data_IF_820752475738
#
_entry.id   IF_820752475738
#
_cell.length_a   1.000
_cell.length_b   1.000
_cell.length_c   1.000
_cell.angle_alpha   90.00
_cell.angle_beta   90.00
_cell.angle_gamma   90.00
#
_symmetry.space_group_name_H-M   'P 1'
#
loop_
_entity.id
_entity.type
_entity.pdbx_description
1 polymer ?
#
# COMPACT_ATOMS: atom_id res chain seq x y z
N UNK A 1 19.45 29.58 8.31
CA UNK A 1 18.60 27.74 8.24
C UNK A 1 19.02 27.09 7.28
N UNK A 2 19.91 25.84 6.97
CA UNK A 2 20.22 25.12 6.13
C UNK A 2 19.06 24.13 5.73
N UNK A 3 18.54 23.94 4.72
CA UNK A 3 17.31 23.04 4.49
C UNK A 3 18.07 21.69 4.58
N UNK A 4 16.89 20.95 5.20
CA UNK A 4 17.29 19.61 5.42
C UNK A 4 17.39 18.76 4.24
N UNK A 5 18.04 18.02 3.90
CA UNK A 5 18.32 16.95 3.00
C UNK A 5 17.23 16.17 2.63
N UNK A 6 16.04 16.00 2.30
CA UNK A 6 14.97 14.92 1.95
C UNK A 6 14.97 14.05 1.33
N UNK A 7 14.98 12.42 1.39
CA UNK A 7 15.25 11.26 0.67
C UNK A 7 14.04 10.91 0.61
N UNK A 8 13.41 10.29 -0.39
CA UNK A 8 12.07 9.76 -0.66
C UNK A 8 12.47 8.19 -1.17
N UNK A 9 11.66 7.48 -0.66
CA UNK A 9 11.62 5.63 -0.40
C UNK A 9 10.16 5.66 -0.78
N UNK A 10 10.13 4.30 -1.53
CA UNK A 10 8.17 3.64 -1.81
C UNK A 10 8.41 2.10 -1.54
N UNK A 11 7.34 1.58 -1.14
CA UNK A 11 7.09 0.18 -1.69
C UNK A 11 8.51 -0.90 -1.17
N UNK A 12 9.02 -0.76 0.23
CA UNK A 12 9.95 -1.64 0.87
C UNK A 12 9.10 -2.74 1.80
N UNK A 13 7.54 -3.03 1.43
CA UNK A 13 6.74 -3.89 1.94
C UNK A 13 7.55 -5.03 2.95
N UNK A 14 7.81 -4.14 3.91
CA UNK A 14 8.46 -4.92 5.58
C UNK A 14 7.23 -5.79 5.73
N UNK A 15 7.57 -7.35 6.11
CA UNK A 15 7.15 -8.35 6.46
C UNK A 15 8.03 -9.07 7.40
N UNK A 16 7.45 -10.12 8.27
CA UNK A 16 7.90 -10.77 8.54
C UNK A 16 9.17 -11.35 8.01
N UNK A 17 8.37 -11.90 6.90
CA UNK A 17 9.32 -12.87 6.14
C UNK A 17 10.34 -12.25 4.98
N UNK A 18 10.39 -10.84 5.43
CA UNK A 18 11.48 -9.60 4.38
C UNK A 18 12.78 -10.90 4.85
N UNK A 19 13.53 -10.67 3.41
CA UNK A 19 14.95 -11.12 3.81
C UNK A 19 16.03 -10.24 4.77
N UNK A 20 16.81 -10.92 5.33
CA UNK A 20 17.37 -9.90 6.34
C UNK A 20 18.28 -8.67 5.69
N UNK A 21 18.43 -9.31 4.37
CA UNK A 21 19.76 -8.13 3.83
C UNK A 21 18.76 -7.41 3.51
N UNK A 22 17.71 -7.19 2.82
CA UNK A 22 16.85 -5.82 2.10
C UNK A 22 16.64 -5.24 3.51
N UNK A 23 16.38 -5.67 4.78
CA UNK A 23 16.57 -5.25 6.43
C UNK A 23 18.03 -4.29 6.82
N UNK A 24 18.85 -5.04 6.53
CA UNK A 24 19.91 -4.34 6.46
C UNK A 24 20.78 -3.42 5.48
N UNK A 25 19.89 -3.74 4.13
CA UNK A 25 20.44 -2.25 3.44
C UNK A 25 19.40 -1.04 3.88
N UNK A 26 18.10 -1.49 4.26
CA UNK A 26 17.62 0.10 4.67
C UNK A 26 18.26 0.56 5.82
N UNK A 27 18.56 -0.39 6.75
CA UNK A 27 19.54 0.13 7.89
C UNK A 27 20.78 0.97 7.83
N UNK A 28 21.42 0.50 7.01
CA UNK A 28 22.61 1.01 5.96
C UNK A 28 22.44 2.60 5.18
N UNK A 29 21.22 2.61 5.11
CA UNK A 29 21.02 3.76 4.04
C UNK A 29 20.06 4.68 4.92
N UNK A 30 19.44 4.65 6.11
CA UNK A 30 19.22 5.55 6.95
C UNK A 30 20.52 5.77 7.83
N UNK A 31 21.42 5.38 8.27
CA UNK A 31 22.49 5.35 8.75
C UNK A 31 23.41 6.33 7.54
N UNK A 32 23.59 6.10 6.40
CA UNK A 32 24.22 7.14 5.57
C UNK A 32 23.66 8.52 5.25
N UNK A 33 22.57 8.86 5.58
CA UNK A 33 21.23 9.74 5.98
C UNK A 33 21.30 10.61 7.08
N UNK A 34 22.57 11.01 8.38
CA UNK A 34 22.26 11.53 9.20
C UNK A 34 21.31 12.71 9.16
N UNK A 35 20.42 13.37 10.55
CA UNK A 35 19.53 14.49 10.02
C UNK A 35 19.00 14.69 9.25
N UNK A 36 18.44 13.43 8.23
CA UNK A 36 17.92 14.28 7.03
C UNK A 36 16.34 13.69 7.56
N UNK A 37 15.34 14.58 6.77
CA UNK A 37 14.06 14.01 6.35
C UNK A 37 13.97 12.28 5.85
N UNK A 38 13.56 11.18 5.95
CA UNK A 38 12.99 10.31 5.13
C UNK A 38 11.68 10.14 5.09
N UNK A 39 11.13 10.10 3.65
CA UNK A 39 9.63 10.25 3.21
C UNK A 39 9.53 8.68 2.57
N UNK A 40 9.17 7.89 2.87
CA UNK A 40 8.10 6.56 2.54
C UNK A 40 6.81 7.25 1.97
N UNK A 41 7.04 7.13 0.61
CA UNK A 41 5.70 7.30 -0.24
C UNK A 41 4.84 5.93 -0.69
N UNK A 42 4.20 5.77 0.75
CA UNK A 42 3.37 4.21 0.55
C UNK A 42 4.07 3.12 0.90
N UNK A 43 3.49 2.23 1.23
CA UNK A 43 4.00 0.84 1.48
C UNK A 43 5.41 0.39 2.03
N UNK A 44 5.59 0.89 3.02
CA UNK A 44 6.36 0.95 3.79
C UNK A 44 6.28 -0.44 4.54
N UNK A 45 5.21 -1.02 5.30
CA UNK A 45 5.03 -2.30 5.30
C UNK A 45 3.64 -2.98 4.49
N UNK A 46 3.80 -4.11 4.62
CA UNK A 46 2.82 -5.18 4.03
C UNK A 46 1.67 -5.59 4.99
N UNK A 47 0.83 -4.77 5.94
CA UNK A 47 0.14 -5.46 6.51
C UNK A 47 -0.98 -6.24 6.31
N UNK A 48 -1.50 -5.83 5.36
CA UNK A 48 -2.61 -6.67 4.98
C UNK A 48 -2.12 -8.29 4.11
N UNK A 49 -0.98 -8.65 4.22
CA UNK A 49 -0.63 -9.55 3.62
C UNK A 49 -0.21 -10.42 4.89
N UNK A 50 0.40 -9.80 6.05
CA UNK A 50 1.09 -10.70 7.22
C UNK A 50 -0.07 -10.80 8.29
N UNK A 51 -1.11 -9.86 8.05
CA UNK A 51 -1.90 -10.09 9.63
C UNK A 51 -3.21 -9.58 9.58
N UNK A 52 -4.04 -10.07 8.19
CA UNK A 52 -5.21 -9.43 7.91
C UNK A 52 -6.51 -9.23 9.04
N UNK A 53 -5.82 -10.13 10.18
CA UNK A 53 -7.54 -10.61 11.32
C UNK A 53 -6.20 -9.60 12.53
N UNK A 54 -5.05 -9.38 12.83
CA UNK A 54 -4.51 -8.69 13.96
C UNK A 54 -4.91 -7.43 14.09
N UNK A 55 -5.36 -7.05 15.12
CA UNK A 55 -5.51 -5.36 15.46
C UNK A 55 -3.70 -4.76 14.85
N UNK A 56 -4.25 -3.43 14.98
CA UNK A 56 -3.58 -2.95 13.70
C UNK A 56 -2.02 -2.73 14.91
N UNK A 57 -2.05 -1.87 15.99
CA UNK A 57 -0.90 -1.90 16.53
C UNK A 57 -0.06 -2.86 16.84
N UNK A 58 -0.55 -4.20 16.71
CA UNK A 58 -0.04 -5.78 17.11
C UNK A 58 0.59 -5.49 16.13
N UNK A 59 0.01 -5.88 15.00
CA UNK A 59 0.60 -5.96 13.14
C UNK A 59 2.12 -5.10 13.41
N UNK A 60 1.52 -3.92 13.01
CA UNK A 60 2.76 -2.85 13.22
C UNK A 60 4.38 -3.13 14.03
N UNK A 61 3.62 -3.65 15.49
CA UNK A 61 4.94 -4.34 16.55
C UNK A 61 5.82 -5.61 16.26
N UNK A 62 4.73 -6.30 15.27
CA UNK A 62 5.28 -7.85 14.69
C UNK A 62 6.40 -7.48 13.71
N UNK A 63 5.90 -6.82 12.88
CA UNK A 63 6.11 -6.51 11.47
C UNK A 63 7.93 -5.49 12.06
N UNK A 64 7.68 -4.53 12.60
CA UNK A 64 8.83 -3.87 13.22
C UNK A 64 9.63 -4.50 14.36
N UNK A 65 9.02 -5.57 14.65
CA UNK A 65 10.38 -6.47 15.50
C UNK A 65 11.19 -7.66 15.37
N UNK A 66 10.26 -8.46 14.04
CA UNK A 66 10.69 -9.16 13.36
C UNK A 66 12.69 -8.46 12.45
N UNK A 67 12.09 -7.06 12.61
CA UNK A 67 13.36 -6.77 12.07
C UNK A 67 14.35 -5.65 12.72
N UNK A 68 14.80 -5.86 13.83
CA UNK A 68 15.70 -5.32 14.79
C UNK A 68 16.40 -4.40 14.30
N UNK A 69 17.58 -5.00 12.88
CA UNK A 69 18.25 -3.74 12.65
C UNK A 69 17.66 -2.68 11.92
N UNK A 70 16.74 -2.79 11.11
CA UNK A 70 16.04 -1.78 10.31
C UNK A 70 15.15 -0.86 11.64
N UNK A 71 14.39 -1.64 12.69
CA UNK A 71 14.21 -0.65 13.92
C UNK A 71 14.90 -0.11 14.10
N UNK A 72 15.71 -0.23 14.89
CA UNK A 72 16.94 0.35 15.68
C UNK A 72 17.57 1.46 14.82
N UNK A 73 18.12 1.20 13.33
CA UNK A 73 18.53 2.46 12.44
C UNK A 73 17.49 3.27 12.61
N UNK A 74 16.41 3.23 12.40
CA UNK A 74 15.18 4.15 12.46
C UNK A 74 15.49 5.00 13.76
N UNK A 75 14.92 4.06 14.86
CA UNK A 75 14.97 5.09 16.04
C UNK A 75 16.20 6.04 16.30
N UNK A 76 17.22 5.15 15.79
CA UNK A 76 18.42 5.76 16.10
C UNK A 76 18.69 7.22 14.94
N UNK A 77 18.35 7.43 14.15
CA UNK A 77 17.95 8.22 13.36
C UNK A 77 16.98 9.25 13.73
N UNK A 78 16.13 8.83 14.72
CA UNK A 78 14.58 10.07 14.85
C UNK A 78 15.46 10.44 16.22
N UNK A 79 16.40 9.76 16.91
CA UNK A 79 16.85 10.65 18.19
C UNK A 79 17.79 11.45 17.53
N UNK A 80 18.54 11.07 16.72
CA UNK A 80 19.78 12.48 16.30
C UNK A 80 18.89 13.24 15.32
N UNK A 81 18.03 13.83 15.10
CA UNK A 81 17.49 14.77 14.45
C UNK A 81 17.16 14.36 13.58
N UNK A 82 16.69 12.94 12.86
CA UNK A 82 16.15 12.68 11.59
C UNK A 82 14.50 13.25 11.63
N UNK A 83 14.32 12.86 10.57
CA UNK A 83 12.70 13.34 10.45
C UNK A 83 12.09 11.73 9.70
N UNK A 84 10.99 11.28 10.26
CA UNK A 84 10.24 10.11 9.15
C UNK A 84 8.97 10.36 8.71
N UNK A 85 8.51 10.75 7.51
CA UNK A 85 7.01 10.76 7.26
C UNK A 85 6.70 10.17 6.31
N UNK A 86 5.61 9.36 6.70
CA UNK A 86 4.77 8.54 6.03
C UNK A 86 3.95 8.64 5.35
N UNK A 87 3.49 8.58 3.90
CA UNK A 87 2.15 8.03 3.22
C UNK A 87 1.72 7.42 3.20
N UNK A 88 0.04 7.23 3.36
CA UNK A 88 -0.10 5.67 2.93
C UNK A 88 -0.47 5.33 1.61
N UNK A 89 0.07 4.08 1.60
CA UNK A 89 -0.03 3.00 0.40
C UNK A 89 -1.23 2.01 0.60
N UNK A 90 -1.38 1.42 -0.41
CA UNK A 90 -2.88 0.40 -0.48
C UNK A 90 -2.73 -0.77 0.70
N UNK A 91 -1.35 -1.29 0.61
CA UNK A 91 -0.80 -2.20 1.38
C UNK A 91 -0.71 -1.82 3.13
N UNK A 92 -0.40 -0.17 3.23
CA UNK A 92 -0.60 -0.20 4.59
C UNK A 92 -1.16 1.23 4.46
N UNK A 93 -2.37 1.26 4.09
CA UNK A 93 -3.30 2.78 4.43
C UNK A 93 -3.76 2.83 6.08
N UNK A 94 -2.90 2.05 6.97
CA UNK A 94 -3.59 1.80 8.61
C UNK A 94 -2.34 3.62 8.69
N UNK A 95 -1.33 3.88 7.87
CA UNK A 95 -0.40 4.65 7.82
C UNK A 95 -1.26 5.72 8.42
N UNK A 96 -2.43 6.45 7.67
CA UNK A 96 -3.15 6.87 7.80
C UNK A 96 -3.83 7.48 8.95
N UNK A 97 -4.27 6.44 9.89
CA UNK A 97 -4.72 6.41 10.97
C UNK A 97 -4.31 7.48 12.15
N UNK A 98 -5.11 8.13 12.93
CA UNK A 98 -5.02 9.28 13.84
C UNK A 98 -3.95 8.41 14.78
N UNK A 99 -3.83 7.16 15.46
CA UNK A 99 -3.36 6.81 16.42
C UNK A 99 -2.22 6.79 15.64
N UNK A 100 -1.39 6.16 14.67
CA UNK A 100 -0.76 5.67 13.81
C UNK A 100 0.89 6.02 14.06
N UNK A 101 1.03 7.56 14.08
CA UNK A 101 2.20 7.73 14.58
C UNK A 101 2.56 7.76 15.98
N UNK A 102 1.76 7.30 17.12
CA UNK A 102 1.72 7.20 18.54
C UNK A 102 2.41 5.83 18.51
N UNK A 103 1.66 4.84 17.85
CA UNK A 103 1.48 3.11 17.73
C UNK A 103 3.33 3.22 17.01
N UNK A 104 4.00 3.73 16.33
CA UNK A 104 4.81 3.76 15.49
C UNK A 104 5.83 3.91 16.53
N UNK A 105 5.73 5.38 17.14
CA UNK A 105 6.65 6.18 18.42
C UNK A 105 6.96 4.98 19.38
N UNK A 106 5.28 4.45 19.89
CA UNK A 106 5.85 3.27 20.80
C UNK A 106 6.69 2.01 20.66
N UNK A 107 6.37 1.23 19.00
CA UNK A 107 7.15 0.23 18.00
C UNK A 107 8.63 0.47 18.27
N UNK A 108 8.95 1.64 17.57
CA UNK A 108 10.32 2.48 17.56
C UNK A 108 10.93 2.14 18.86
N UNK A 109 10.64 1.77 20.18
CA UNK A 109 10.80 2.63 21.60
C UNK A 109 11.31 4.08 21.68
N UNK A 110 10.66 4.86 21.22
CA UNK A 110 10.68 6.70 20.98
C UNK A 110 10.61 7.16 22.21
N UNK A 111 11.26 7.75 22.78
CA UNK A 111 11.06 9.02 23.93
C UNK A 111 11.03 10.15 23.65
N UNK A 112 10.48 11.78 24.54
CA UNK A 112 11.11 12.87 24.43
C UNK A 112 10.55 12.96 23.04
N UNK A 113 11.03 14.45 22.56
CA UNK A 113 11.30 15.25 21.12
C UNK A 113 11.54 14.64 20.30
N UNK A 114 11.72 13.01 20.08
CA UNK A 114 11.84 12.40 18.74
C UNK A 114 10.37 11.65 18.43
N UNK A 115 9.76 11.47 19.39
CA UNK A 115 8.63 11.15 18.93
C UNK A 115 7.43 12.18 17.88
N UNK A 116 7.88 13.58 17.83
CA UNK A 116 7.23 14.59 17.40
C UNK A 116 7.85 15.04 16.01
N UNK A 117 8.72 14.05 15.53
CA UNK A 117 9.64 13.57 14.42
C UNK A 117 8.96 12.87 13.64
N UNK A 118 8.15 12.13 13.88
CA UNK A 118 7.08 11.45 12.97
C UNK A 118 6.07 12.13 12.09
N UNK A 119 6.38 11.79 11.51
CA UNK A 119 4.61 12.70 10.27
C UNK A 119 3.82 11.49 9.83
N UNK A 120 2.97 12.02 9.31
CA UNK A 120 1.89 11.16 8.49
C UNK A 120 0.88 11.51 7.94
N UNK A 121 0.30 10.96 6.71
CA UNK A 121 -0.53 11.07 5.77
C UNK A 121 -1.35 10.39 5.55
N UNK A 122 -2.90 10.18 5.70
CA UNK A 122 -3.51 8.76 4.21
C UNK A 122 -3.18 8.59 3.05
N UNK A 123 -3.00 10.07 2.34
CA UNK A 123 -2.86 10.73 1.49
C UNK A 123 -1.72 10.66 0.57
N UNK A 124 -1.36 12.21 0.97
CA UNK A 124 0.15 12.73 0.35
C UNK A 124 0.68 13.77 1.32
N UNK A 125 2.14 13.87 1.29
CA UNK A 125 2.66 15.20 1.31
C UNK A 125 2.90 16.79 0.38
N UNK A 126 2.49 17.65 1.05
CA UNK A 126 3.44 18.80 -0.22
C UNK A 126 3.95 19.73 0.55
N UNK A 127 5.09 19.76 -0.43
CA UNK A 127 6.45 20.91 0.09
C UNK A 127 6.88 21.87 -0.92
N UNK A 128 6.48 22.67 -0.71
CA UNK A 128 6.46 23.67 -2.07
C UNK A 128 5.90 23.57 -3.21
N UNK A 129 7.03 23.29 -4.14
CA UNK A 129 6.77 22.49 -5.35
C UNK A 129 6.83 21.03 -5.49
N UNK A 130 7.03 20.36 -4.57
CA UNK A 130 7.18 19.09 -4.19
C UNK A 130 5.60 18.66 -3.81
N UNK A 131 5.29 17.33 -4.61
CA UNK A 131 4.25 16.53 -4.50
C UNK A 131 4.29 15.15 -3.98
N UNK A 132 4.17 14.68 -3.10
CA UNK A 132 4.87 12.95 -2.72
C UNK A 132 3.33 12.28 -2.15
N UNK A 133 2.95 11.35 -2.94
CA UNK A 133 2.28 10.39 -2.78
C UNK A 133 2.02 8.83 -2.93
N UNK A 134 1.92 7.89 -3.28
CA UNK A 134 2.02 6.55 -3.35
C UNK A 134 1.56 6.17 -4.68
N UNK A 135 0.79 7.11 -5.46
CA UNK A 135 0.40 7.04 -6.58
C UNK A 135 -0.96 5.74 -7.05
N UNK A 136 -1.24 4.57 -5.51
CA UNK A 136 -2.07 3.53 -5.56
C UNK A 136 -3.69 3.97 -6.50
N UNK A 137 -4.15 5.58 -5.99
CA UNK A 137 -5.21 6.48 -6.26
C UNK A 137 -5.79 6.34 -7.66
N UNK A 138 -4.63 5.97 -8.84
CA UNK A 138 -4.65 6.15 -10.57
C UNK A 138 -4.81 4.73 -10.74
N UNK A 139 -4.58 3.61 -10.49
CA UNK A 139 -4.57 2.56 -10.73
C UNK A 139 -6.10 1.84 -10.28
N UNK A 140 -7.21 1.49 -10.53
CA UNK A 140 -8.34 0.98 -10.59
C UNK A 140 -8.38 -0.11 -9.53
N UNK A 141 -6.76 -1.12 -9.80
CA UNK A 141 -7.11 -2.24 -8.87
C UNK A 141 -6.38 -1.66 -7.69
N UNK A 142 -5.81 -0.80 -7.39
CA UNK A 142 -5.51 -0.25 -6.57
C UNK A 142 -6.20 0.91 -5.33
N UNK A 143 -6.93 1.56 -6.33
CA UNK A 143 -7.46 2.58 -5.75
C UNK A 143 -8.61 2.61 -4.88
N UNK A 144 -8.59 3.22 -3.66
CA UNK A 144 -9.56 3.27 -2.46
C UNK A 144 -10.86 4.10 -3.28
N UNK A 145 -12.13 3.80 -2.54
CA UNK A 145 -12.99 4.39 -2.69
C UNK A 145 -12.47 6.36 -2.29
N UNK A 146 -12.00 6.17 -0.84
CA UNK A 146 -11.75 7.52 -0.92
C UNK A 146 -10.33 7.45 -0.46
N UNK A 147 -9.45 8.76 -0.76
CA UNK A 147 -7.54 8.15 -0.08
C UNK A 147 -8.00 8.67 1.51
N UNK A 148 -8.49 9.85 1.71
CA UNK A 148 -8.52 10.43 3.36
C UNK A 148 -9.60 9.10 3.67
N UNK A 149 -9.84 7.73 3.56
CA UNK A 149 -10.73 7.04 4.85
C UNK A 149 -9.85 5.55 4.81
N UNK A 150 -9.56 5.46 5.80
CA UNK A 150 -8.66 3.95 6.02
C UNK A 150 -10.18 2.83 5.99
N UNK A 151 -10.37 2.45 4.69
CA UNK A 151 -11.92 1.82 4.37
C UNK A 151 -11.81 0.18 3.89
N UNK A 152 -12.48 -0.02 3.01
CA UNK A 152 -12.50 -1.68 2.55
C UNK A 152 -11.55 -1.21 1.36
N UNK A 153 -10.58 -2.42 1.38
CA UNK A 153 -9.95 -3.27 0.70
C UNK A 153 -10.30 -2.94 -0.95
N UNK A 154 -9.17 -2.79 -1.66
CA UNK A 154 -9.13 -2.71 -3.08
C UNK A 154 -9.01 -3.95 -3.90
N UNK A 155 -9.10 -4.23 -5.01
CA UNK A 155 -9.12 -5.06 -5.51
C UNK A 155 -7.46 -6.18 -5.59
N UNK A 156 -6.72 -5.47 -5.63
CA UNK A 156 -5.64 -5.71 -5.57
C UNK A 156 -5.04 -6.49 -4.00
N UNK A 157 -5.43 -5.77 -2.91
CA UNK A 157 -5.12 -6.17 -1.80
C UNK A 157 -6.14 -7.14 -1.10
N UNK A 158 -7.22 -7.40 -1.55
CA UNK A 158 -8.11 -8.45 -1.75
C UNK A 158 -7.62 -9.81 -2.23
N UNK A 159 -6.74 -9.59 -3.17
CA UNK A 159 -6.21 -10.61 -3.39
C UNK A 159 -5.15 -11.45 -2.93
N UNK A 160 -3.92 -10.29 -2.11
CA UNK A 160 -3.15 -10.90 -1.60
C UNK A 160 -2.97 -11.08 -0.22
N UNK A 161 -4.71 -10.72 0.53
CA UNK A 161 -4.98 -11.24 1.44
C UNK A 161 -5.49 -12.37 1.42
N UNK A 162 -6.21 -13.03 0.25
CA UNK A 162 -7.65 -13.96 0.13
C UNK A 162 -6.20 -15.29 -0.28
N UNK A 163 -5.65 -14.69 -1.36
CA UNK A 163 -4.84 -15.79 -2.26
C UNK A 163 -3.95 -15.36 -2.02
N UNK A 164 -2.33 -14.57 -2.12
CA UNK A 164 -1.05 -14.67 -2.26
C UNK A 164 -0.44 -14.64 -0.58
N UNK A 165 -0.66 -14.41 0.13
CA UNK A 165 -0.05 -14.39 1.79
C UNK A 165 -0.42 -15.83 2.14
N UNK A 166 -2.06 -16.33 1.55
CA UNK A 166 -2.36 -17.94 2.12
C UNK A 166 -1.51 -18.87 1.62
N UNK A 167 -1.04 -18.62 0.00
CA UNK A 167 -0.61 -19.60 -0.63
C UNK A 167 0.86 -19.78 -0.32
N UNK A 168 1.44 -18.37 -0.15
CA UNK A 168 2.64 -17.87 -0.40
C UNK A 168 3.39 -18.02 -1.92
N UNK A 169 2.01 -17.48 -2.88
CA UNK A 169 2.25 -17.51 -4.46
C UNK A 169 2.84 -16.14 -4.67
N UNK A 170 3.96 -15.80 -4.65
CA UNK A 170 4.19 -14.37 -4.17
C UNK A 170 4.72 -14.29 -5.84
N UNK A 171 5.01 -15.30 -6.77
CA UNK A 171 5.25 -14.95 -8.33
C UNK A 171 4.20 -14.27 -9.19
N UNK A 172 3.07 -14.47 -8.26
CA UNK A 172 1.53 -14.14 -9.01
C UNK A 172 1.77 -12.43 -9.26
N UNK A 173 2.53 -11.56 -8.01
CA UNK A 173 2.48 -10.59 -8.08
C UNK A 173 3.75 -9.70 -9.38
N UNK A 174 4.08 -10.42 -9.76
CA UNK A 174 5.54 -9.79 -10.81
C UNK A 174 4.88 -10.16 -12.08
N UNK A 175 3.77 -11.36 -12.15
CA UNK A 175 3.63 -12.15 -13.64
C UNK A 175 2.28 -11.15 -14.10
N UNK A 176 2.49 -10.07 -13.71
CA UNK A 176 1.21 -9.29 -14.76
C UNK A 176 0.98 -9.05 -16.09
N UNK A 177 1.84 -9.45 -16.81
CA UNK A 177 1.68 -9.70 -18.58
C UNK A 177 1.23 -11.17 -18.59
N UNK A 178 0.86 -11.43 -18.02
CA UNK A 178 0.66 -12.88 -18.47
C UNK A 178 -1.13 -13.47 -19.02
N UNK A 179 -1.43 -13.99 -19.62
CA UNK A 179 -2.95 -14.70 -20.06
C UNK A 179 -2.96 -15.14 -18.85
N UNK A 180 -4.71 -15.34 -18.49
CA UNK A 180 -5.17 -16.36 -17.22
C UNK A 180 -4.64 -17.80 -17.49
N UNK A 181 -5.12 -18.26 -18.84
CA UNK A 181 -4.35 -19.76 -19.47
C UNK A 181 -2.52 -19.83 -19.01
N UNK A 182 -1.48 -19.00 -19.23
CA UNK A 182 -0.35 -18.99 -19.30
C UNK A 182 -0.21 -19.12 -17.45
N UNK A 183 -0.85 -18.58 -16.50
CA UNK A 183 -0.65 -18.07 -15.83
C UNK A 183 -1.65 -19.34 -14.66
N UNK A 184 -2.32 -20.04 -15.17
CA UNK A 184 -2.78 -21.55 -15.02
C UNK A 184 -1.88 -22.32 -15.17
N UNK A 185 -1.08 -22.16 -16.78
CA UNK A 185 -0.19 -23.42 -16.67
C UNK A 185 0.70 -23.93 -16.09
N UNK A 186 1.09 -22.08 -16.25
CA UNK A 186 2.50 -21.83 -14.93
C UNK A 186 2.13 -21.97 -13.33
N UNK A 187 0.96 -22.17 -13.31
CA UNK A 187 1.31 -22.50 -11.40
C UNK A 187 2.04 -24.10 -11.46
N UNK A 188 1.65 -25.01 -12.85
CA UNK A 188 2.26 -26.69 -12.40
C UNK A 188 3.51 -26.48 -12.37
N UNK A 189 4.40 -25.43 -13.30
CA UNK A 189 5.45 -25.34 -13.36
C UNK A 189 5.93 -24.71 -12.13
N UNK A 190 5.50 -23.62 -11.48
CA UNK A 190 6.32 -22.63 -10.14
C UNK A 190 5.63 -23.50 -9.07
N UNK A 191 4.41 -24.25 -8.92
CA UNK A 191 4.21 -24.87 -7.45
C UNK A 191 4.29 -26.25 -7.48
N UNK A 192 4.29 -27.12 -8.56
CA UNK A 192 4.56 -28.60 -8.75
C UNK A 192 3.19 -28.95 -8.13
N UNK A 193 3.21 -29.84 -7.11
CA UNK A 193 2.14 -30.50 -6.66
C UNK A 193 1.18 -30.04 -5.92
N UNK A 194 1.60 -28.45 -5.60
CA UNK A 194 0.81 -27.80 -4.72
C UNK A 194 -0.18 -26.64 -5.74
N UNK A 195 0.32 -27.15 -7.16
CA UNK A 195 -0.79 -25.98 -8.17
C UNK A 195 -2.07 -26.16 -8.32
N UNK A 196 -2.75 -27.31 -7.74
CA UNK A 196 -4.17 -27.35 -7.62
C UNK A 196 -4.66 -26.29 -6.34
N UNK A 197 -4.11 -26.78 -5.48
CA UNK A 197 -4.54 -25.70 -4.13
C UNK A 197 -4.76 -23.89 -4.56
N UNK A 198 -3.42 -23.70 -5.01
CA UNK A 198 -2.81 -22.65 -5.66
C UNK A 198 -4.16 -22.17 -6.41
N UNK A 199 -4.06 -22.96 -7.50
CA UNK A 199 -5.47 -22.21 -8.09
C UNK A 199 -7.12 -22.15 -7.69
N UNK A 200 -7.21 -23.18 -6.89
CA UNK A 200 -8.80 -23.23 -6.19
C UNK A 200 -8.59 -21.92 -5.27
N UNK A 201 -7.50 -21.73 -4.89
CA UNK A 201 -7.29 -20.24 -3.73
C UNK A 201 -7.71 -18.88 -4.73
N UNK A 202 -6.96 -19.03 -5.79
CA UNK A 202 -6.71 -17.75 -7.32
C UNK A 202 -8.72 -17.88 -7.03
N UNK A 203 -9.49 -18.89 -7.66
CA UNK A 203 -11.00 -19.15 -7.83
C UNK A 203 -11.84 -18.62 -6.85
N UNK A 204 -11.01 -19.05 -5.57
CA UNK A 204 -11.94 -18.62 -4.27
C UNK A 204 -11.70 -17.03 -3.91
N UNK A 205 -10.62 -16.63 -4.26
CA UNK A 205 -10.26 -15.18 -4.12
C UNK A 205 -11.02 -14.16 -5.29
N UNK A 206 -11.12 -14.65 -6.33
CA UNK A 206 -11.93 -14.24 -7.40
C UNK A 206 -13.39 -14.26 -7.48
N UNK A 207 -13.89 -15.39 -6.89
CA UNK A 207 -15.72 -15.36 -6.61
C UNK A 207 -15.69 -14.66 -5.29
N UNK A 208 -15.09 -14.12 -4.52
CA UNK A 208 -14.92 -13.37 -3.06
C UNK A 208 -15.15 -12.30 -3.78
N UNK A 209 -14.23 -11.65 -4.58
CA UNK A 209 -13.91 -10.42 -5.07
C UNK A 209 -15.35 -10.30 -6.45
N UNK A 210 -15.95 -10.83 -6.88
CA UNK A 210 -17.25 -10.37 -7.99
C UNK A 210 -18.21 -10.32 -6.81
N UNK A 211 -18.44 -11.17 -5.33
CA UNK A 211 -19.51 -10.94 -4.78
C UNK A 211 -19.45 -10.02 -3.53
N UNK A 212 -18.33 -9.28 -3.69
CA UNK A 212 -17.76 -8.18 -2.83
C UNK A 212 -18.30 -7.07 -3.65
N UNK A 213 -18.51 -7.31 -5.11
CA UNK A 213 -18.11 -5.93 -6.26
C UNK A 213 -19.79 -5.22 -6.71
N UNK A 214 -19.81 -4.56 -7.00
CA UNK A 214 -20.80 -3.61 -7.43
C UNK A 214 -21.57 -3.15 -6.44
N UNK A 215 -23.48 -3.88 -6.69
CA UNK A 215 -23.90 -3.07 -5.59
C UNK A 215 -23.80 -3.44 -3.93
N UNK A 216 -22.97 -4.80 -3.44
CA UNK A 216 -22.30 -5.18 -2.59
C UNK A 216 -20.86 -4.54 -2.31
N UNK A 217 -20.36 -3.79 -2.95
CA UNK A 217 -18.87 -2.98 -2.38
C UNK A 217 -19.29 -1.92 -1.21
N UNK A 218 -18.92 -2.40 -0.18
CA UNK A 218 -19.50 -1.57 1.24
C UNK A 218 -18.87 -0.20 1.16
N UNK A 219 -17.94 0.24 0.32
CA UNK A 219 -17.11 1.12 0.18
C UNK A 219 -17.78 2.53 -0.39
N UNK A 220 -19.19 2.59 -0.41
CA UNK A 220 -20.07 3.43 -1.37
C UNK A 220 -20.08 4.72 -0.55
N UNK A 221 -20.24 4.16 0.67
CA UNK A 221 -20.46 5.51 2.10
C UNK A 221 -18.75 6.57 2.30
N UNK A 222 -17.85 5.62 1.56
CA UNK A 222 -16.36 6.05 2.36
C UNK A 222 -16.28 7.64 1.19
N UNK A 223 -16.68 7.85 0.09
CA UNK A 223 -16.47 8.70 -0.85
C UNK A 223 -17.23 10.13 -0.17
N UNK A 224 -18.40 10.16 0.31
CA UNK A 224 -19.31 10.91 1.08
C UNK A 224 -18.44 11.05 2.43
N UNK A 225 -18.00 10.26 3.46
CA UNK A 225 -17.30 10.96 4.85
C UNK A 225 -16.01 11.54 4.03
N UNK A 226 -15.39 10.92 2.84
CA UNK A 226 -14.27 11.55 2.77
C UNK A 226 -14.01 12.87 2.03
N UNK A 227 -15.55 13.23 1.54
CA UNK A 227 -15.55 14.56 0.69
C UNK A 227 -15.62 15.64 2.11
N UNK A 228 -16.04 15.19 3.36
CA UNK A 228 -16.33 15.82 4.33
C UNK A 228 -15.04 16.01 5.14
N UNK A 229 -14.44 15.57 4.84
CA UNK A 229 -12.56 15.60 5.48
C UNK A 229 -11.66 16.33 4.71
N UNK A 230 -11.86 16.11 3.78
CA UNK A 230 -10.91 16.79 2.12
C UNK A 230 -10.82 18.48 2.64
N UNK A 231 -11.75 19.12 2.96
CA UNK A 231 -11.24 20.72 3.54
C UNK A 231 -10.35 20.71 4.87
N UNK A 232 -10.38 20.03 5.92
CA UNK A 232 -9.57 19.82 7.34
C UNK A 232 -8.48 19.69 6.75
N UNK A 233 -8.37 18.06 5.73
CA UNK A 233 -6.81 17.81 5.36
C UNK A 233 -6.26 18.58 4.83
N UNK A 234 -6.61 19.32 3.79
CA UNK A 234 -6.28 20.69 2.95
C UNK A 234 -5.69 21.67 3.83
N UNK A 235 -6.43 21.92 4.70
CA UNK A 235 -6.14 23.15 5.52
C UNK A 235 -4.57 22.69 6.56
N UNK A 236 -4.88 21.42 6.91
CA UNK A 236 -3.84 21.16 7.78
C UNK A 236 -2.48 21.00 7.18
N UNK A 237 -2.32 20.61 5.46
CA UNK A 237 -1.37 20.41 4.82
C UNK A 237 -0.58 21.70 4.25
N UNK A 238 -1.60 23.09 4.64
CA UNK A 238 -1.37 24.41 3.88
C UNK A 238 -1.84 24.38 2.42
N UNK A 239 -2.11 23.61 1.83
CA UNK A 239 -2.50 23.60 0.51
C UNK A 239 -4.50 24.09 -0.21
N UNK A 240 -4.32 24.81 -0.79
CA UNK A 240 -5.68 25.19 -1.53
C UNK A 240 -6.53 23.58 -1.55
N UNK A 241 -7.58 23.61 -1.31
CA UNK A 241 -8.83 22.93 -1.65
C UNK A 241 -8.97 22.13 -3.22
N UNK A 242 -9.12 23.31 -3.69
CA UNK A 242 -9.24 23.12 -5.07
C UNK A 242 -8.04 22.32 -6.01
N UNK A 243 -6.92 22.03 -4.77
CA UNK A 243 -5.97 21.22 -5.39
C UNK A 243 -5.61 19.62 -4.92
N UNK A 244 -6.69 19.68 -3.85
CA UNK A 244 -7.18 18.13 -3.22
C UNK A 244 -8.27 17.50 -4.29
N UNK A 245 -9.34 18.75 -5.04
CA UNK A 245 -10.29 18.03 -5.29
C UNK A 245 -10.21 17.84 -6.93
N UNK A 246 -9.21 18.71 -7.41
CA UNK A 246 -8.44 18.29 -9.24
C UNK A 246 -7.30 16.64 -8.82
N UNK A 247 -6.82 16.82 -7.85
CA UNK A 247 -6.40 15.23 -7.54
C UNK A 247 -7.20 14.12 -7.21
N UNK A 248 -8.38 14.25 -7.00
CA UNK A 248 -9.65 13.29 -6.43
C UNK A 248 -9.76 13.38 -7.56
N UNK A 249 -10.41 14.14 -8.87
CA UNK A 249 -10.74 14.47 -10.39
C UNK A 249 -9.81 13.81 -10.82
N UNK A 250 -8.42 12.82 -10.67
CA UNK A 250 -7.78 12.31 -11.53
C UNK A 250 -7.73 10.92 -10.58
N UNK A 251 -8.28 10.36 -9.95
CA UNK A 251 -8.49 9.36 -9.16
C UNK A 251 -9.57 8.11 -9.85
N UNK A 252 -8.54 6.74 -10.10
CA UNK A 252 -9.04 5.76 -10.82
C UNK A 252 -10.84 5.48 -10.03
N UNK A 253 -11.28 4.86 -10.49
CA UNK A 253 -13.09 4.46 -10.07
C UNK A 253 -12.55 3.27 -9.68
N UNK A 254 -12.55 2.47 -8.26
CA UNK A 254 -11.98 1.62 -7.81
C UNK A 254 -12.96 0.37 -8.52
N UNK A 255 -11.68 -0.73 -8.91
CA UNK A 255 -12.32 -1.86 -9.91
C UNK A 255 -13.56 -2.70 -9.18
N UNK A 256 -13.60 -2.72 -8.08
CA UNK A 256 -14.84 -3.09 -7.28
C UNK A 256 -15.93 -2.43 -7.01
N UNK A 257 -16.00 -1.12 -7.49
CA UNK A 257 -17.03 -0.51 -7.78
C UNK A 257 -18.13 -1.09 -9.14
N UNK A 258 -17.77 -1.63 -9.55
CA UNK A 258 -18.62 -2.54 -10.87
C UNK A 258 -18.13 -3.83 -10.99
N UNK A 259 -19.19 -4.84 -10.99
CA UNK A 259 -19.32 -6.01 -11.06
C UNK A 259 -18.86 -6.87 -12.22
N UNK A 260 -19.37 -5.68 -13.14
CA UNK A 260 -18.79 -6.21 -15.01
C UNK A 260 -17.25 -5.62 -14.93
N UNK A 261 -16.89 -4.51 -14.59
CA UNK A 261 -15.31 -4.58 -14.54
C UNK A 261 -14.74 -4.94 -13.60
N UNK A 262 -15.12 -5.78 -12.58
CA UNK A 262 -14.49 -6.86 -11.92
C UNK A 262 -14.69 -7.46 -12.36
N UNK A 263 -15.60 -8.14 -13.02
CA UNK A 263 -15.71 -9.64 -13.90
C UNK A 263 -14.81 -9.18 -15.08
N UNK A 264 -14.50 -8.22 -15.61
CA UNK A 264 -13.92 -8.01 -17.08
C UNK A 264 -12.32 -8.01 -16.55
N UNK A 265 -12.12 -7.71 -15.46
CA UNK A 265 -10.64 -7.53 -14.91
C UNK A 265 -9.98 -8.68 -14.75
N UNK A 266 -10.70 -9.50 -13.97
CA UNK A 266 -10.54 -11.22 -13.83
C UNK A 266 -10.30 -11.95 -14.65
N UNK A 267 -11.22 -12.07 -15.65
CA UNK A 267 -11.50 -13.22 -16.73
C UNK A 267 -10.64 -12.51 -18.74
N UNK A 268 -11.67 -11.06 -18.43
CA UNK A 268 -10.92 -10.80 -20.22
C UNK A 268 -10.03 -10.09 -20.29
N UNK A 269 -9.57 -8.97 -19.20
CA UNK A 269 -8.48 -7.97 -19.73
C UNK A 269 -7.25 -8.16 -20.07
N UNK A 270 -6.33 -9.09 -19.11
CA UNK A 270 -5.55 -9.98 -19.65
C UNK A 270 -5.28 -10.70 -21.14
N UNK A 271 -7.14 -11.71 -20.89
CA UNK A 271 -6.75 -11.55 -22.82
C UNK A 271 -6.79 -10.56 -23.46
N UNK A 272 -7.64 -10.04 -23.71
CA UNK A 272 -8.07 -8.33 -24.47
C UNK A 272 -6.80 -7.84 -25.04
N UNK A 273 -5.68 -7.40 -23.41
CA UNK A 273 -4.62 -6.46 -23.44
C UNK A 273 -3.56 -7.75 -24.48
N UNK A 274 -3.39 -9.13 -24.35
CA UNK A 274 -2.73 -9.95 -25.35
C UNK A 274 -3.14 -10.08 -26.69
N UNK A 275 -4.49 -9.58 -27.39
CA UNK A 275 -5.14 -9.38 -28.32
C UNK A 275 -5.05 -8.28 -29.11
N UNK A 276 -4.86 -7.48 -28.30
CA UNK A 276 -4.98 -5.71 -28.97
C UNK A 276 -3.36 -5.69 -29.53
N UNK A 277 -2.11 -6.40 -28.59
CA UNK A 277 -0.69 -6.54 -29.24
C UNK A 277 -0.84 -7.74 -30.34
N UNK A 278 -1.63 -8.50 -30.33
CA UNK A 278 -1.29 -9.48 -31.81
C UNK A 278 -1.78 -8.89 -32.97
N UNK A 279 -2.92 -7.87 -32.17
CA UNK A 279 -3.42 -7.72 -33.70
C UNK A 279 -3.03 -6.25 -34.78
N UNK A 280 -2.43 -5.86 -33.83
CA UNK A 280 -1.94 -4.16 -34.29
C UNK A 280 -2.54 -3.30 -34.58
N UNK A 281 -3.26 -3.14 -33.51
CA UNK A 281 -4.23 -1.65 -33.48
C UNK A 281 -3.56 -1.28 -32.20
N UNK A 282 -3.06 -0.13 -32.21
CA UNK A 282 -2.85 0.51 -31.57
C UNK A 282 -2.63 2.03 -32.18
#
# INVERSE_FOLDING_TARGET
MTQRRTVVLADLHLVRQTPGDVTADLARFVAAHPGARIVVAGDLFDLSSESPWMPRPRALREALFAHPTARAALAEHLDRDGELWLAGGNHDAEVGAPDFPQALAEALELTGEARSRIRTTPWFFREGAIHIEHGHLYDPDNAPAHPLVVGERSLGVHFVEEFIAPTGAHRYLQANDQTPLRLFLSAFTWYGPRAPYVIYRYFHAAIGAMLKSGPLYRARGEAEVGAEVVERFAHELGVPRAMADELLGLAATPTLESAASTFTRLYFDRVIATLSMGAGLA
#
